data_IF_169666851869
#
_entry.id   IF_169666851869
#
_cell.length_a   1.000
_cell.length_b   1.000
_cell.length_c   1.000
_cell.angle_alpha   90.00
_cell.angle_beta   90.00
_cell.angle_gamma   90.00
#
_symmetry.space_group_name_H-M   'P 1'
#
loop_
_entity.id
_entity.type
_entity.pdbx_description
1 polymer ?
#
# COMPACT_ATOMS: atom_id res chain seq x y z
N UNK A 1 30.49 1.97 18.46
CA UNK A 1 31.01 2.73 17.51
C UNK A 1 29.69 3.66 17.25
N UNK A 2 29.64 5.09 18.21
CA UNK A 2 29.32 6.40 17.66
C UNK A 2 29.77 6.77 16.10
N UNK A 3 28.37 6.79 15.26
CA UNK A 3 28.84 7.50 14.01
C UNK A 3 28.97 9.13 14.45
N UNK A 4 30.07 9.38 14.24
CA UNK A 4 30.47 10.30 13.69
C UNK A 4 29.75 10.86 12.42
N UNK A 5 28.65 11.78 12.72
CA UNK A 5 27.82 12.43 11.90
C UNK A 5 29.14 13.82 11.24
N UNK A 6 29.84 13.50 10.19
CA UNK A 6 30.43 14.56 9.57
C UNK A 6 29.15 15.97 9.30
N UNK A 7 29.18 16.58 9.99
CA UNK A 7 27.65 17.66 9.94
C UNK A 7 28.00 18.52 8.58
N UNK A 8 27.10 18.00 7.41
CA UNK A 8 27.42 18.83 6.30
C UNK A 8 26.45 20.14 6.80
N UNK A 9 27.52 21.01 5.79
CA UNK A 9 26.89 22.79 6.60
C UNK A 9 25.62 23.17 5.98
N UNK A 10 25.19 22.24 4.66
CA UNK A 10 24.43 22.68 4.22
C UNK A 10 23.94 21.37 3.76
N UNK A 11 22.48 21.07 3.71
CA UNK A 11 21.54 19.78 3.59
C UNK A 11 20.87 20.24 2.18
N UNK A 12 20.95 19.29 1.19
CA UNK A 12 20.42 19.94 -0.36
C UNK A 12 19.34 18.35 -0.29
N UNK A 13 17.81 18.83 -0.37
CA UNK A 13 16.80 18.27 -0.37
C UNK A 13 15.92 18.12 -1.59
N UNK A 14 15.70 17.13 -2.84
CA UNK A 14 15.18 17.44 -3.74
C UNK A 14 13.56 16.61 -3.72
N UNK A 15 12.28 17.49 -3.65
CA UNK A 15 10.88 16.74 -3.66
C UNK A 15 10.77 16.86 -5.22
N UNK A 16 10.19 15.14 -5.60
CA UNK A 16 10.02 15.52 -6.65
C UNK A 16 8.44 14.81 -6.52
N UNK A 17 7.24 15.50 -7.07
CA UNK A 17 5.60 15.05 -6.55
C UNK A 17 5.08 15.55 -7.73
N UNK A 18 3.74 14.66 -8.56
CA UNK A 18 3.16 15.28 -9.69
C UNK A 18 2.43 16.48 -9.16
N UNK A 19 3.45 17.47 -9.16
CA UNK A 19 1.95 19.12 -8.81
C UNK A 19 1.30 19.35 -9.88
N UNK A 20 1.35 18.64 -11.32
CA UNK A 20 0.79 18.93 -12.40
C UNK A 20 0.12 20.64 -12.66
N UNK A 21 1.03 21.31 -12.68
CA UNK A 21 1.04 22.53 -12.73
C UNK A 21 0.80 23.03 -13.95
N UNK A 22 0.96 22.19 -15.20
CA UNK A 22 0.55 22.84 -16.73
C UNK A 22 -1.04 21.94 -16.43
N UNK A 23 -2.03 21.98 -15.52
CA UNK A 23 -3.18 21.75 -15.82
C UNK A 23 -4.17 22.77 -15.10
N UNK A 24 -5.26 23.16 -15.70
CA UNK A 24 -6.12 24.16 -15.88
C UNK A 24 -6.76 24.27 -14.33
N UNK A 25 -6.80 22.82 -14.44
CA UNK A 25 -7.60 22.07 -12.99
C UNK A 25 -6.94 20.76 -12.51
N UNK A 26 -6.38 21.03 -11.59
CA UNK A 26 -5.70 20.19 -10.67
C UNK A 26 -6.97 19.02 -10.13
N UNK A 27 -6.64 17.84 -10.21
CA UNK A 27 -7.04 16.45 -9.64
C UNK A 27 -6.84 16.59 -8.22
N UNK A 28 -7.79 16.19 -7.35
CA UNK A 28 -7.87 16.01 -5.59
C UNK A 28 -6.23 15.14 -5.63
N UNK A 29 -6.09 14.61 -6.50
CA UNK A 29 -4.26 14.17 -6.01
C UNK A 29 -3.47 14.79 -5.96
N UNK A 30 -3.40 15.85 -6.90
CA UNK A 30 -2.39 16.92 -7.16
C UNK A 30 -2.81 17.84 -5.87
N UNK A 31 -3.42 18.32 -5.09
CA UNK A 31 -3.84 18.75 -4.34
C UNK A 31 -3.43 18.16 -2.95
N UNK A 32 -3.87 17.10 -2.90
CA UNK A 32 -2.91 16.36 -1.84
C UNK A 32 -1.08 16.37 -1.66
N UNK A 33 -1.01 16.37 -2.86
CA UNK A 33 0.97 16.66 -3.23
C UNK A 33 1.38 18.19 -2.75
N UNK A 34 0.65 19.19 -3.05
CA UNK A 34 0.67 20.35 -2.77
C UNK A 34 -0.13 20.37 -1.19
N UNK A 35 -0.33 19.94 -1.02
CA UNK A 35 -0.66 19.93 1.05
C UNK A 35 0.54 19.31 1.66
N UNK A 36 0.70 18.07 0.98
CA UNK A 36 2.14 17.48 1.53
C UNK A 36 3.44 18.09 1.89
N UNK A 37 3.67 18.64 0.17
CA UNK A 37 4.46 19.93 0.06
C UNK A 37 4.49 20.78 1.07
N UNK A 38 3.34 21.25 1.42
CA UNK A 38 2.78 22.79 2.58
C UNK A 38 3.73 22.04 3.74
N UNK A 39 2.94 20.82 4.24
CA UNK A 39 3.58 20.52 5.39
C UNK A 39 5.18 19.86 5.38
N UNK A 40 5.91 19.49 4.25
CA UNK A 40 7.28 19.70 3.92
C UNK A 40 7.66 20.82 4.62
N UNK A 41 7.70 21.83 3.71
CA UNK A 41 7.84 23.17 3.95
C UNK A 41 7.73 23.54 5.84
N UNK A 42 6.92 23.51 6.32
CA UNK A 42 6.87 24.08 7.59
C UNK A 42 7.76 22.89 8.41
N UNK A 43 7.87 21.94 8.20
CA UNK A 43 9.16 20.87 8.67
C UNK A 43 10.04 21.40 8.62
N UNK A 44 10.51 21.91 7.25
CA UNK A 44 11.67 22.81 6.67
C UNK A 44 12.21 23.71 8.03
N UNK A 45 11.45 24.57 7.86
CA UNK A 45 11.12 25.79 8.42
C UNK A 45 11.73 26.12 9.83
N UNK A 46 10.91 25.07 10.78
CA UNK A 46 11.07 24.66 11.83
C UNK A 46 12.59 23.92 12.13
N UNK A 47 12.71 23.37 11.46
CA UNK A 47 14.47 22.57 11.47
C UNK A 47 15.20 24.01 11.36
N UNK A 48 15.23 25.15 10.10
CA UNK A 48 16.23 25.93 10.05
C UNK A 48 16.06 26.77 11.34
N UNK A 49 15.02 26.74 11.84
CA UNK A 49 14.96 27.54 13.39
C UNK A 49 16.08 26.55 14.91
N UNK A 50 15.98 25.75 14.21
CA UNK A 50 16.89 24.90 15.29
C UNK A 50 18.16 24.94 14.86
N UNK A 51 18.43 26.08 13.55
CA UNK A 51 20.12 25.83 13.44
C UNK A 51 20.59 25.04 11.81
N UNK A 52 19.80 24.12 11.51
CA UNK A 52 19.87 23.23 10.37
C UNK A 52 20.24 24.09 9.13
N UNK A 53 20.59 23.70 8.32
CA UNK A 53 20.56 24.71 7.10
C UNK A 53 20.25 23.42 5.89
N UNK A 54 19.41 24.19 5.11
CA UNK A 54 18.43 23.26 4.36
C UNK A 54 18.05 23.89 2.51
N UNK A 55 18.22 23.54 1.56
CA UNK A 55 17.87 24.06 0.73
C UNK A 55 16.79 22.93 0.00
N UNK A 56 15.72 23.39 -0.39
CA UNK A 56 14.82 22.38 -1.24
C UNK A 56 14.94 22.87 -2.13
N UNK A 57 14.66 21.71 -3.54
CA UNK A 57 14.64 21.51 -4.94
C UNK A 57 13.23 21.48 -5.30
N UNK A 58 12.04 21.44 -5.50
CA UNK A 58 10.53 20.93 -6.08
C UNK A 58 11.16 20.73 -7.42
N UNK A 59 10.39 20.02 -7.89
CA UNK A 59 9.89 19.15 -9.28
C UNK A 59 8.71 19.11 -9.44
N UNK A 60 8.37 19.32 -10.61
CA UNK A 60 6.86 18.63 -11.18
C UNK A 60 6.78 17.35 -11.70
N UNK A 61 6.83 16.03 -11.33
CA UNK A 61 6.95 15.10 -12.13
C UNK A 61 5.72 14.74 -13.47
N UNK A 62 5.03 15.50 -13.47
CA UNK A 62 4.03 15.15 -14.08
C UNK A 62 2.85 14.13 -14.28
N UNK A 63 3.83 13.04 -13.20
CA UNK A 63 3.05 12.07 -13.22
C UNK A 63 3.30 10.79 -14.72
N UNK A 64 4.52 11.25 -15.41
CA UNK A 64 5.25 11.25 -16.05
C UNK A 64 6.69 10.25 -16.38
N UNK A 65 7.15 9.11 -16.14
CA UNK A 65 8.40 8.87 -16.59
C UNK A 65 9.39 9.42 -17.38
N UNK A 66 8.92 9.82 -18.81
CA UNK A 66 9.75 10.80 -19.33
C UNK A 66 9.89 11.73 -18.13
N UNK A 67 8.94 12.28 -17.95
CA UNK A 67 9.41 13.58 -17.25
C UNK A 67 10.42 13.57 -15.75
N UNK A 68 9.91 12.40 -15.40
CA UNK A 68 11.21 11.60 -14.34
C UNK A 68 12.25 11.38 -14.78
N UNK A 69 12.98 10.95 -15.88
CA UNK A 69 14.22 10.81 -16.34
C UNK A 69 14.58 12.17 -17.03
N UNK A 70 14.01 13.23 -17.50
CA UNK A 70 14.04 14.26 -17.90
C UNK A 70 14.83 14.91 -16.45
N UNK A 71 14.18 15.27 -15.37
CA UNK A 71 14.32 15.78 -14.29
C UNK A 71 15.70 15.01 -13.52
N UNK A 72 15.73 14.02 -13.90
CA UNK A 72 17.17 13.07 -12.87
C UNK A 72 18.20 13.02 -14.01
N UNK A 73 18.15 13.50 -15.44
CA UNK A 73 19.21 14.32 -16.18
C UNK A 73 20.16 15.40 -15.60
N UNK A 74 19.34 16.58 -14.67
CA UNK A 74 19.64 17.75 -14.68
C UNK A 74 21.01 17.40 -13.71
N UNK A 75 21.98 17.88 -13.76
CA UNK A 75 23.38 17.83 -13.13
C UNK A 75 23.09 17.81 -11.73
N UNK A 76 22.19 18.80 -11.33
CA UNK A 76 22.46 19.39 -9.67
C UNK A 76 21.68 18.11 -8.45
N UNK A 77 20.56 17.70 -9.42
CA UNK A 77 20.36 16.24 -8.96
C UNK A 77 21.15 15.27 -8.07
N UNK A 78 22.85 15.15 -9.07
CA UNK A 78 23.63 14.64 -8.08
C UNK A 78 24.78 15.25 -6.94
N UNK A 79 24.04 16.57 -6.58
CA UNK A 79 24.23 17.30 -5.57
C UNK A 79 23.78 17.05 -4.51
N UNK A 80 22.35 16.65 -4.33
CA UNK A 80 21.29 16.02 -3.36
C UNK A 80 21.70 15.08 -2.34
N UNK A 81 21.51 15.51 -1.38
CA UNK A 81 21.48 14.37 -0.03
C UNK A 81 20.50 13.74 0.22
N UNK A 82 18.95 14.02 -0.33
CA UNK A 82 17.65 13.14 -0.03
C UNK A 82 17.32 13.87 -1.19
N UNK A 83 16.01 12.78 -1.95
CA UNK A 83 15.07 12.92 -2.76
C UNK A 83 13.69 12.19 -2.17
N UNK A 84 12.94 12.98 -1.87
CA UNK A 84 11.52 12.69 -2.17
C UNK A 84 10.56 11.91 -3.20
N UNK A 85 10.61 10.97 -2.97
CA UNK A 85 9.51 10.24 -4.47
C UNK A 85 8.26 10.22 -4.56
N UNK A 86 7.95 10.28 -5.58
CA UNK A 86 6.56 10.14 -5.62
C UNK A 86 5.89 8.79 -5.38
N UNK A 87 4.37 8.52 -5.41
CA UNK A 87 3.72 7.17 -5.40
C UNK A 87 3.95 6.19 -6.12
N UNK A 88 4.17 6.63 -7.50
CA UNK A 88 4.36 5.62 -8.66
C UNK A 88 5.60 4.65 -8.66
N UNK A 89 5.39 3.36 -8.81
CA UNK A 89 6.63 2.40 -8.67
C UNK A 89 7.57 2.37 -9.82
N UNK A 90 6.80 2.98 -11.14
CA UNK A 90 8.08 2.99 -11.77
C UNK A 90 9.15 4.49 -11.27
N UNK A 91 8.48 5.28 -11.31
CA UNK A 91 9.13 6.72 -10.97
C UNK A 91 10.07 6.44 -9.73
N UNK A 92 9.56 5.73 -8.38
CA UNK A 92 10.25 5.18 -7.60
C UNK A 92 11.09 4.07 -7.78
N UNK A 93 11.52 3.63 -8.66
CA UNK A 93 12.41 2.67 -9.29
C UNK A 93 13.46 3.63 -9.67
N UNK A 94 12.94 4.06 -10.75
CA UNK A 94 14.31 5.58 -11.19
C UNK A 94 14.81 5.95 -10.71
N UNK A 95 14.07 6.43 -9.60
CA UNK A 95 14.50 7.51 -8.31
C UNK A 95 15.77 6.79 -7.32
N UNK A 96 15.08 5.51 -7.26
CA UNK A 96 16.46 4.64 -6.55
C UNK A 96 17.29 4.40 -7.09
N UNK A 97 17.28 3.69 -8.10
CA UNK A 97 18.50 3.37 -9.14
C UNK A 97 19.47 4.64 -9.16
N UNK A 98 18.70 5.82 -9.45
CA UNK A 98 19.89 7.09 -9.20
C UNK A 98 20.50 6.96 -8.06
N UNK A 99 19.35 7.21 -7.08
CA UNK A 99 20.02 7.36 -5.43
C UNK A 99 21.30 6.50 -5.68
N UNK A 100 21.45 5.35 -5.91
CA UNK A 100 21.83 4.18 -5.67
C UNK A 100 23.28 4.59 -6.00
N UNK A 101 22.98 5.04 -7.70
CA UNK A 101 24.30 5.05 -8.44
C UNK A 101 24.99 6.47 -7.82
N UNK A 102 24.42 7.57 -7.28
CA UNK A 102 25.27 8.97 -7.00
C UNK A 102 25.15 9.10 -5.26
N UNK A 103 24.99 7.52 -4.68
CA UNK A 103 25.27 7.84 -3.22
C UNK A 103 24.53 9.03 -2.62
N UNK A 104 23.14 9.04 -2.64
CA UNK A 104 22.14 9.49 -2.54
C UNK A 104 20.71 9.09 -1.89
N UNK A 105 20.29 9.40 -0.45
CA UNK A 105 19.18 8.82 -0.06
C UNK A 105 17.87 9.13 -0.49
N UNK A 106 17.12 8.07 -0.99
CA UNK A 106 15.51 8.37 -1.18
C UNK A 106 14.88 7.91 -0.50
N UNK A 107 13.77 8.66 0.37
CA UNK A 107 12.89 8.42 0.91
C UNK A 107 11.03 8.39 -0.07
N UNK A 108 10.30 7.26 0.01
CA UNK A 108 9.32 6.67 -0.43
C UNK A 108 8.06 7.09 0.82
N UNK A 109 7.62 7.68 0.50
CA UNK A 109 6.45 8.37 1.72
C UNK A 109 5.22 7.64 1.29
N UNK A 110 5.31 7.30 -0.05
CA UNK A 110 3.70 7.16 -0.12
C UNK A 110 2.97 6.05 -0.52
N UNK A 111 4.45 4.86 -1.20
CA UNK A 111 3.88 3.77 -2.47
C UNK A 111 4.01 2.80 -0.90
N UNK A 112 2.91 1.79 -0.69
CA UNK A 112 2.83 0.64 0.09
C UNK A 112 3.08 -0.54 -0.23
N UNK A 113 2.97 -0.33 -1.54
CA UNK A 113 3.30 -1.57 -2.47
C UNK A 113 4.50 -1.73 -2.95
N UNK A 114 5.26 -0.95 -3.00
CA UNK A 114 7.11 -0.55 -3.07
C UNK A 114 7.90 -1.75 -2.47
N UNK A 115 8.75 -2.15 -3.43
CA UNK A 115 9.62 -3.37 -2.03
C UNK A 115 10.91 -2.85 -2.77
N UNK A 116 11.29 -1.47 -3.14
CA UNK A 116 12.97 -1.06 -3.47
C UNK A 116 13.74 -1.34 -1.75
N UNK A 117 12.96 -0.86 -0.75
CA UNK A 117 13.76 -0.78 0.50
C UNK A 117 14.13 -1.93 0.71
N UNK A 118 13.46 -3.08 0.36
CA UNK A 118 14.21 -4.39 0.77
C UNK A 118 15.52 -4.52 0.10
N UNK A 119 15.88 -4.23 -1.08
CA UNK A 119 17.28 -4.49 -2.02
C UNK A 119 17.93 -3.14 -2.16
N UNK A 120 17.59 -2.39 -1.80
CA UNK A 120 18.17 -0.70 -1.80
C UNK A 120 18.50 0.03 -1.30
N UNK A 121 19.76 -0.40 -0.44
CA UNK A 121 20.21 0.06 0.84
C UNK A 121 20.31 2.29 0.80
N UNK A 122 19.92 2.36 -0.31
CA UNK A 122 19.75 4.17 -0.51
C UNK A 122 17.91 4.01 -0.16
N UNK A 123 17.46 3.66 -0.27
CA UNK A 123 15.64 3.61 0.08
C UNK A 123 15.39 3.71 1.59
N UNK A 124 14.75 4.51 2.13
CA UNK A 124 13.90 4.27 3.46
C UNK A 124 12.82 4.60 2.72
N UNK A 125 11.80 3.55 3.58
CA UNK A 125 10.18 3.85 3.21
C UNK A 125 9.39 4.26 5.42
N UNK A 126 8.94 5.41 4.49
CA UNK A 126 8.42 5.67 5.60
C UNK A 126 6.96 4.87 6.55
N UNK A 127 6.23 4.27 5.55
CA UNK A 127 5.59 3.74 5.58
C UNK A 127 6.22 1.76 5.51
N UNK A 128 5.13 1.07 6.64
CA UNK A 128 5.48 -0.50 6.26
C UNK A 128 5.20 -0.88 5.31
N UNK A 129 5.14 -1.72 4.09
CA UNK A 129 5.05 -2.32 3.11
C UNK A 129 3.96 -3.13 3.37
N UNK A 130 2.67 -3.36 2.38
CA UNK A 130 1.73 -4.53 3.25
C UNK A 130 1.97 -6.03 3.28
N UNK A 131 3.02 -5.98 2.64
CA UNK A 131 3.74 -7.61 2.32
C UNK A 131 3.94 -7.96 3.77
N UNK A 132 4.78 -6.85 4.60
CA UNK A 132 5.43 -6.77 5.42
C UNK A 132 4.66 -7.28 6.96
N UNK A 133 3.12 -7.16 6.76
CA UNK A 133 1.73 -6.75 7.42
C UNK A 133 0.93 -8.69 7.49
N UNK A 134 1.37 -9.38 5.79
CA UNK A 134 1.08 -10.27 6.09
C UNK A 134 1.19 -11.55 6.44
N UNK A 135 1.93 -11.76 7.27
CA UNK A 135 2.53 -13.03 8.03
C UNK A 135 1.84 -13.18 9.42
N UNK A 136 2.13 -11.55 10.40
CA UNK A 136 0.92 -11.51 11.07
C UNK A 136 -0.64 -11.42 11.08
N UNK A 137 -1.12 -10.76 9.85
CA UNK A 137 -2.39 -10.63 9.48
C UNK A 137 -3.33 -12.44 9.71
N UNK A 138 -2.57 -12.87 8.61
CA UNK A 138 -2.35 -14.51 9.21
C UNK A 138 -2.47 -15.37 9.98
N UNK A 139 -1.47 -14.88 10.64
CA UNK A 139 -1.42 -15.75 12.02
C UNK A 139 -2.47 -15.16 13.16
N UNK A 140 -3.01 -13.43 13.19
CA UNK A 140 -4.21 -13.41 13.95
C UNK A 140 -5.08 -13.98 13.19
N UNK A 141 -5.31 -14.09 12.06
CA UNK A 141 -6.91 -14.37 10.92
C UNK A 141 -7.19 -15.89 11.73
N UNK A 142 -5.74 -16.69 11.41
CA UNK A 142 -5.74 -18.20 12.28
C UNK A 142 -6.16 -18.48 13.61
N UNK A 143 -5.73 -17.57 14.54
CA UNK A 143 -5.95 -17.42 15.83
C UNK A 143 -7.19 -17.19 16.60
N UNK A 144 -8.01 -16.15 15.32
CA UNK A 144 -9.29 -15.43 16.29
C UNK A 144 -10.33 -15.91 15.65
N UNK A 145 -10.38 -16.62 13.79
CA UNK A 145 -11.35 -16.83 12.61
C UNK A 145 -10.94 -18.32 12.72
N UNK A 146 -9.99 -18.73 12.82
CA UNK A 146 -9.74 -20.79 12.42
C UNK A 146 -10.49 -21.72 13.03
N UNK A 147 -11.14 -21.19 13.91
CA UNK A 147 -12.32 -22.26 14.47
C UNK A 147 -13.72 -22.23 13.66
N UNK A 148 -13.49 -21.20 12.86
CA UNK A 148 -14.84 -20.78 11.84
C UNK A 148 -14.82 -21.75 10.96
N UNK A 149 -15.71 -21.65 9.93
CA UNK A 149 -15.87 -22.48 8.59
C UNK A 149 -15.25 -21.12 7.88
N UNK A 150 -14.06 -21.70 6.79
CA UNK A 150 -13.48 -20.15 6.14
C UNK A 150 -14.07 -20.60 4.58
N UNK A 151 -14.44 -19.16 4.11
CA UNK A 151 -15.20 -19.18 2.73
C UNK A 151 -14.57 -17.86 2.10
N UNK A 152 -13.73 -18.23 1.42
CA UNK A 152 -13.40 -16.92 0.25
C UNK A 152 -14.20 -16.48 -0.90
N UNK A 153 -14.60 -15.36 -1.13
CA UNK A 153 -15.99 -15.13 -1.66
C UNK A 153 -14.83 -14.03 -2.77
N UNK A 154 -14.64 -14.97 -3.89
CA UNK A 154 -13.87 -14.97 -5.30
C UNK A 154 -14.66 -13.74 -6.52
N UNK A 155 -14.77 -12.64 -6.52
CA UNK A 155 -15.16 -12.20 -7.67
C UNK A 155 -14.83 -12.34 -9.03
N UNK A 156 -15.12 -12.23 -10.23
CA UNK A 156 -14.65 -12.40 -11.55
C UNK A 156 -14.81 -11.66 -12.19
N UNK A 157 -14.24 -10.40 -12.56
CA UNK A 157 -12.57 -11.22 -12.90
C UNK A 157 -12.04 -10.63 -11.64
N UNK A 158 -10.73 -11.80 -11.27
CA UNK A 158 -9.94 -11.80 -10.16
C UNK A 158 -8.80 -10.23 -9.52
N UNK A 159 -8.65 -10.01 -8.59
CA UNK A 159 -7.99 -8.73 -8.34
C UNK A 159 -6.90 -8.73 -8.13
N UNK A 160 -5.86 -8.11 -8.86
CA UNK A 160 -4.12 -9.10 -8.84
C UNK A 160 -3.89 -7.93 -7.19
N UNK A 161 -4.55 -6.86 -7.04
CA UNK A 161 -3.80 -6.77 -5.46
C UNK A 161 -3.84 -7.57 -4.27
N UNK A 162 -4.71 -8.11 -4.19
CA UNK A 162 -5.64 -9.36 -3.05
C UNK A 162 -4.64 -10.55 -3.38
N UNK A 163 -4.07 -11.26 -4.40
CA UNK A 163 -3.50 -12.32 -4.87
C UNK A 163 -3.19 -12.44 -3.66
N UNK A 164 -1.64 -11.55 -3.88
CA UNK A 164 -0.50 -12.25 -2.94
C UNK A 164 -0.61 -12.30 -1.44
N UNK A 165 -1.61 -11.75 -0.70
CA UNK A 165 -2.23 -11.84 0.63
C UNK A 165 -3.33 -13.23 0.41
N UNK A 166 -4.45 -13.39 -0.27
CA UNK A 166 -4.75 -14.12 -0.28
C UNK A 166 -4.03 -15.85 -0.95
N UNK A 167 -2.95 -15.42 -1.44
CA UNK A 167 -2.31 -16.55 -1.07
C UNK A 167 -1.27 -17.36 0.02
N UNK A 168 -0.92 -16.22 0.51
CA UNK A 168 -0.57 -16.61 1.77
C UNK A 168 -1.36 -16.78 2.60
N UNK A 169 -2.43 -16.34 2.69
CA UNK A 169 -3.46 -16.40 3.88
C UNK A 169 -4.22 -18.49 3.82
N UNK A 170 -3.94 -18.65 1.94
CA UNK A 170 -4.45 -20.03 2.02
C UNK A 170 -3.47 -20.94 2.28
N UNK A 171 -1.63 -20.29 2.55
CA UNK A 171 -0.93 -21.55 2.52
C UNK A 171 -0.11 -21.87 3.48
N UNK A 172 -0.84 -20.61 4.52
CA UNK A 172 -0.73 -20.86 6.54
C UNK A 172 -2.65 -21.92 6.83
N UNK A 173 -3.45 -21.45 6.18
CA UNK A 173 -4.32 -22.03 6.42
C UNK A 173 -4.03 -23.89 6.01
N UNK A 174 -3.18 -24.11 5.24
CA UNK A 174 -3.32 -25.58 4.89
C UNK A 174 -1.95 -26.25 6.06
N UNK A 175 -1.03 -25.13 6.27
CA UNK A 175 0.26 -25.77 7.55
C UNK A 175 -0.65 -25.98 8.57
N UNK A 176 -1.28 -24.97 8.98
CA UNK A 176 -2.62 -25.31 10.54
C UNK A 176 -3.43 -26.28 9.91
N UNK A 177 -3.58 -26.61 8.81
CA UNK A 177 -4.42 -28.21 8.63
C UNK A 177 -5.71 -27.23 8.60
N UNK A 178 -6.48 -26.24 8.76
CA UNK A 178 -7.48 -25.50 8.76
C UNK A 178 -8.28 -25.80 6.78
N UNK A 179 -9.22 -26.16 6.90
CA UNK A 179 -10.03 -26.44 5.56
C UNK A 179 -10.57 -25.29 5.19
N UNK A 180 -10.81 -24.72 3.48
CA UNK A 180 -11.23 -23.66 3.17
C UNK A 180 -12.11 -23.84 2.41
N UNK A 181 -13.47 -23.19 1.65
CA UNK A 181 -13.85 -23.20 1.02
C UNK A 181 -14.14 -22.05 -0.21
N UNK A 182 -14.19 -21.94 -1.20
CA UNK A 182 -14.35 -20.90 -2.71
C UNK A 182 -15.28 -20.60 -3.36
N UNK A 183 -16.38 -19.62 -3.11
CA UNK A 183 -17.51 -19.23 -3.51
C UNK A 183 -17.32 -18.78 -5.05
N UNK A 184 -17.31 -18.54 -6.17
CA UNK A 184 -16.90 -17.70 -7.30
C UNK A 184 -18.48 -17.38 -7.61
N UNK A 185 -18.24 -15.90 -8.09
CA UNK A 185 -19.58 -15.23 -8.36
C UNK A 185 -18.76 -13.93 -9.20
N UNK A 186 -19.23 -13.74 -10.00
CA UNK A 186 -19.76 -12.20 -10.97
C UNK A 186 -20.23 -10.98 -10.58
N UNK A 187 -21.61 -10.62 -10.90
CA UNK A 187 -22.44 -9.70 -10.88
C UNK A 187 -23.39 -10.22 -9.64
N UNK A 188 -23.72 -10.85 -9.02
CA UNK A 188 -24.38 -11.20 -8.27
C UNK A 188 -23.74 -12.84 -7.12
N UNK A 189 -23.70 -12.49 -6.21
CA UNK A 189 -23.84 -13.39 -4.59
C UNK A 189 -24.84 -14.25 -3.98
N UNK A 190 -25.07 -15.13 -4.31
CA UNK A 190 -26.17 -16.45 -3.87
C UNK A 190 -25.37 -17.11 -3.09
N UNK A 191 -25.53 -16.65 -1.67
CA UNK A 191 -24.85 -17.59 -0.61
C UNK A 191 -26.13 -18.45 0.18
N UNK A 192 -27.41 -18.32 -0.13
CA UNK A 192 -28.61 -18.90 0.35
C UNK A 192 -28.61 -20.55 -0.53
N UNK A 193 -28.19 -20.76 -1.52
CA UNK A 193 -27.97 -21.55 -2.45
C UNK A 193 -26.82 -22.59 -1.70
N UNK A 194 -25.85 -22.22 -0.83
CA UNK A 194 -24.82 -23.06 -0.64
C UNK A 194 -24.79 -23.79 0.15
N UNK A 195 -25.59 -24.63 0.51
CA UNK A 195 -26.68 -25.37 2.08
C UNK A 195 -25.10 -26.46 1.86
N UNK A 196 -24.50 -27.26 0.71
CA UNK A 196 -22.88 -27.66 1.55
C UNK A 196 -21.98 -27.32 2.16
N UNK A 197 -21.85 -25.72 1.70
CA UNK A 197 -20.74 -25.46 2.83
C UNK A 197 -21.32 -24.67 4.20
N UNK A 198 -22.89 -24.16 4.10
CA UNK A 198 -23.33 -23.61 4.97
C UNK A 198 -23.86 -24.62 6.09
N UNK A 199 -24.17 -26.30 5.59
CA UNK A 199 -24.21 -27.17 6.70
C UNK A 199 -22.81 -27.53 7.53
N UNK A 200 -24.01 -27.64 8.66
CA UNK A 200 -23.08 -28.55 10.13
C UNK A 200 -21.88 -27.17 10.94
N UNK A 201 -22.04 -25.86 9.92
CA UNK A 201 -21.29 -24.71 10.31
C UNK A 201 -22.14 -24.19 11.88
N UNK A 202 -21.55 -23.79 13.05
CA UNK A 202 -21.51 -22.97 14.18
C UNK A 202 -21.38 -21.93 13.62
N UNK A 203 -20.32 -21.55 13.14
CA UNK A 203 -19.43 -20.35 12.67
C UNK A 203 -18.90 -20.35 11.14
N UNK A 204 -19.09 -19.00 10.72
CA UNK A 204 -18.55 -19.17 9.38
C UNK A 204 -17.68 -17.44 9.27
N UNK A 205 -16.83 -17.49 8.34
CA UNK A 205 -16.12 -16.14 8.24
C UNK A 205 -15.41 -16.39 6.92
N UNK A 206 -16.50 -15.32 6.14
CA UNK A 206 -16.20 -15.00 4.65
C UNK A 206 -14.85 -13.89 4.55
N UNK A 207 -14.38 -14.17 3.80
CA UNK A 207 -12.82 -13.58 3.08
C UNK A 207 -12.92 -13.06 2.01
N UNK A 208 -13.20 -11.70 1.19
CA UNK A 208 -13.52 -11.13 -0.22
C UNK A 208 -12.10 -11.54 -0.77
N UNK A 209 -12.05 -11.86 -1.85
CA UNK A 209 -10.67 -11.28 -2.37
C UNK A 209 -10.17 -10.34 -3.17
N UNK A 210 -11.12 -9.43 -2.80
CA UNK A 210 -11.39 -8.13 -3.64
C UNK A 210 -11.98 -7.35 -2.59
N UNK A 211 -11.04 -5.85 -2.59
CA UNK A 211 -11.10 -4.94 -2.12
C UNK A 211 -11.83 -3.60 -2.67
N UNK A 212 -12.42 -3.87 -3.89
CA UNK A 212 -13.14 -2.75 -4.61
C UNK A 212 -14.68 -2.41 -3.90
N UNK A 213 -15.05 -1.52 -3.84
CA UNK A 213 -16.13 -0.86 -3.32
C UNK A 213 -17.72 -1.73 -4.22
N UNK A 214 -17.54 -1.48 -5.44
CA UNK A 214 -18.41 -2.47 -5.96
C UNK A 214 -18.61 -3.57 -6.12
N UNK A 215 -17.29 -4.58 -5.74
CA UNK A 215 -17.37 -5.72 -5.25
C UNK A 215 -18.10 -5.74 -4.05
N UNK A 216 -17.45 -5.49 -2.85
CA UNK A 216 -17.76 -5.20 -0.83
C UNK A 216 -19.39 -4.92 -1.57
N UNK A 217 -19.49 -4.00 -2.67
CA UNK A 217 -21.41 -4.06 -1.82
C UNK A 217 -22.35 -4.92 -2.77
N UNK A 218 -21.36 -5.87 -3.48
CA UNK A 218 -22.48 -6.94 -3.81
C UNK A 218 -22.41 -8.14 -2.63
N UNK A 219 -21.53 -8.38 -1.82
CA UNK A 219 -21.18 -9.46 -1.13
C UNK A 219 -21.98 -8.90 0.87
N UNK A 220 -22.10 -7.55 0.80
CA UNK A 220 -22.51 -6.96 2.19
C UNK A 220 -24.26 -7.60 2.27
N UNK A 221 -25.50 -7.34 1.19
CA UNK A 221 -26.36 -7.51 1.30
C UNK A 221 -26.74 -9.15 1.44
N UNK A 222 -25.98 -9.46 0.52
CA UNK A 222 -26.34 -11.24 0.77
C UNK A 222 -25.46 -11.51 2.04
N UNK A 223 -24.77 -11.08 2.46
CA UNK A 223 -24.61 -11.66 3.94
C UNK A 223 -25.78 -11.40 5.06
N UNK A 224 -25.85 -10.13 5.09
CA UNK A 224 -26.96 -9.71 6.03
C UNK A 224 -28.09 -10.37 5.69
N UNK A 225 -28.35 -10.90 4.82
CA UNK A 225 -29.58 -11.27 4.43
C UNK A 225 -29.34 -13.09 4.55
N UNK A 226 -28.55 -13.40 4.92
CA UNK A 226 -27.70 -14.68 5.01
C UNK A 226 -28.17 -14.96 6.79
N UNK A 227 -27.46 -13.64 7.34
CA UNK A 227 -27.78 -13.50 8.90
C UNK A 227 -29.44 -13.45 9.27
N UNK A 228 -30.02 -12.98 9.06
CA UNK A 228 -31.83 -12.34 8.44
C UNK A 228 -32.20 -14.54 8.64
N UNK A 229 -31.32 -15.23 7.61
CA UNK A 229 -32.21 -16.20 7.93
C UNK A 229 -31.60 -17.64 8.64
N UNK A 230 -30.44 -17.17 9.00
CA UNK A 230 -29.02 -17.96 9.54
C UNK A 230 -28.90 -17.28 11.13
N UNK A 231 -29.90 -17.17 12.00
CA UNK A 231 -29.72 -16.42 13.31
C UNK A 231 -29.17 -17.44 14.01
N UNK A 232 -28.62 -18.63 13.75
CA UNK A 232 -28.12 -18.94 14.50
C UNK A 232 -26.31 -19.43 14.48
N UNK A 233 -26.20 -19.00 12.92
CA UNK A 233 -24.93 -18.86 12.94
C UNK A 233 -24.28 -17.73 13.08
N UNK A 234 -23.37 -18.08 13.69
CA UNK A 234 -22.02 -16.80 13.90
C UNK A 234 -21.15 -16.38 12.94
N UNK A 235 -21.58 -15.24 11.90
CA UNK A 235 -20.92 -14.96 10.63
C UNK A 235 -19.84 -13.82 11.08
N UNK A 236 -19.30 -13.91 10.32
CA UNK A 236 -17.90 -12.73 10.43
C UNK A 236 -17.16 -12.60 8.68
N UNK A 237 -17.43 -11.22 8.63
CA UNK A 237 -16.46 -10.89 7.46
C UNK A 237 -15.31 -10.52 7.85
N UNK A 238 -14.42 -10.64 7.27
CA UNK A 238 -12.97 -10.28 7.74
C UNK A 238 -12.25 -9.62 6.40
N UNK A 239 -11.74 -8.48 6.60
CA UNK A 239 -11.80 -7.35 5.90
C UNK A 239 -10.21 -6.75 6.20
N UNK A 240 -9.28 -6.43 5.40
CA UNK A 240 -7.96 -5.95 5.57
C UNK A 240 -7.21 -4.78 4.61
#
# INVERSE_FOLDING_TARGET
>A
KLYKSDKKGVINVAVILPFMLRQSSPDTKACLYTEYYQGFLMAVDSLKRQGASINVYAYDSEESESTVRRILSDPILKEMDLIIAPENDSHIKLIADFGLANDINVVNTFSLKNEEVSHNAKVFQTNIPHSYLYAEAADRFIRYLGNRKVVFLSHTPEEPDKRDFIGGLKEELNRAHIAYHEIKFGNELNLLDQDSILADASGIVFVPTSAKKKVLSLIVAPIESLKEKRADLDIALFGY
#
